data_IF_232275168054
#
_entry.id   IF_232275168054
#
_cell.length_a   1.000
_cell.length_b   1.000
_cell.length_c   1.000
_cell.angle_alpha   90.00
_cell.angle_beta   90.00
_cell.angle_gamma   90.00
#
_symmetry.space_group_name_H-M   'P 1'
#
loop_
_entity.id
_entity.type
_entity.pdbx_description
1 polymer ?
#
# COMPACT_ATOMS: atom_id res chain seq x y z
N UNK A 1 4.52 3.35 16.23
CA UNK A 1 5.36 3.67 17.74
C UNK A 1 6.61 3.64 17.35
N UNK A 2 7.51 2.38 17.12
CA UNK A 2 8.75 2.48 16.92
C UNK A 2 9.40 3.35 16.37
N UNK A 3 8.85 3.90 15.26
CA UNK A 3 9.48 5.16 14.55
C UNK A 3 9.70 6.30 15.18
N UNK A 4 8.48 6.40 15.80
CA UNK A 4 8.31 7.49 16.45
C UNK A 4 9.47 7.88 18.03
N UNK A 5 9.42 6.94 18.46
CA UNK A 5 10.34 6.87 19.77
C UNK A 5 11.52 7.17 19.18
N UNK A 6 12.13 6.46 18.26
CA UNK A 6 13.66 6.68 17.58
C UNK A 6 13.85 7.87 17.27
N UNK A 7 12.94 8.52 16.85
CA UNK A 7 13.32 10.16 16.80
C UNK A 7 13.07 11.34 17.04
N UNK A 8 12.52 10.95 18.78
CA UNK A 8 12.07 11.76 19.56
C UNK A 8 11.18 12.86 19.29
N UNK A 9 10.40 12.70 18.48
CA UNK A 9 9.04 13.37 17.79
C UNK A 9 8.23 13.80 19.20
N UNK A 10 7.86 15.07 19.12
CA UNK A 10 6.68 15.62 20.10
C UNK A 10 5.41 14.88 19.90
N UNK A 11 4.82 14.85 21.00
CA UNK A 11 3.56 13.88 21.15
C UNK A 11 2.45 14.56 19.50
N UNK A 12 2.61 16.47 19.33
CA UNK A 12 1.95 16.79 18.18
C UNK A 12 2.50 16.05 16.53
N UNK A 13 3.22 15.57 16.62
CA UNK A 13 3.94 15.30 15.18
C UNK A 13 3.98 13.98 15.10
N UNK A 14 3.75 13.16 16.30
CA UNK A 14 3.70 11.80 16.08
C UNK A 14 2.46 11.63 16.04
N UNK A 15 1.47 12.27 16.86
CA UNK A 15 0.10 11.77 15.86
C UNK A 15 -0.43 12.35 14.46
N UNK A 16 0.23 13.17 13.89
CA UNK A 16 0.23 13.58 12.70
C UNK A 16 0.62 12.51 12.12
N UNK A 17 1.83 12.17 12.08
CA UNK A 17 3.05 11.22 11.11
C UNK A 17 2.07 9.42 11.72
N UNK A 18 1.83 9.39 12.43
CA UNK A 18 0.56 8.22 12.47
C UNK A 18 -1.21 8.02 11.61
N UNK A 19 -1.45 9.45 11.80
CA UNK A 19 -2.48 10.03 11.08
C UNK A 19 -2.53 9.65 9.53
N UNK A 20 -1.47 10.29 9.29
CA UNK A 20 -1.16 10.28 7.79
C UNK A 20 -0.03 8.72 7.25
N UNK A 21 0.34 7.88 8.56
CA UNK A 21 0.59 6.65 8.01
C UNK A 21 -0.56 5.96 7.55
N UNK A 22 -1.02 5.92 8.59
CA UNK A 22 -2.61 5.59 8.63
C UNK A 22 -3.47 5.42 7.39
N UNK A 23 -3.14 6.74 6.67
CA UNK A 23 -4.08 7.37 5.66
C UNK A 23 -3.35 6.60 4.42
N UNK A 24 -2.40 6.74 4.11
CA UNK A 24 -1.45 5.83 3.25
C UNK A 24 -1.54 4.87 3.27
N UNK A 25 -1.98 3.86 4.48
CA UNK A 25 -1.95 2.31 4.55
C UNK A 25 -3.86 2.35 3.68
N UNK A 26 -4.58 2.93 4.57
CA UNK A 26 -6.03 2.97 4.30
C UNK A 26 -6.24 3.05 2.29
N UNK A 27 -5.26 4.31 1.78
CA UNK A 27 -5.24 4.09 -0.14
C UNK A 27 -4.64 3.22 -0.41
N UNK A 28 -3.77 2.30 0.22
CA UNK A 28 -3.29 0.94 -0.37
C UNK A 28 -4.39 -0.37 -0.42
N UNK A 29 -5.06 -0.29 0.65
CA UNK A 29 -6.41 -1.16 0.71
C UNK A 29 -7.35 -1.11 -0.39
N UNK A 30 -8.02 0.26 -0.69
CA UNK A 30 -8.69 0.59 -1.21
C UNK A 30 -8.64 0.45 -2.92
N UNK A 31 -6.82 0.76 -3.65
CA UNK A 31 -6.14 0.63 -4.74
C UNK A 31 -6.55 -1.00 -4.67
N UNK A 32 -6.07 -1.98 -3.76
CA UNK A 32 -5.67 -3.45 -4.01
C UNK A 32 -7.49 -4.08 -4.12
N UNK A 33 -7.99 -3.75 -3.37
CA UNK A 33 -9.66 -3.66 -3.82
C UNK A 33 -10.03 -3.82 -4.54
N UNK A 34 -9.76 -2.63 -5.23
CA UNK A 34 -10.40 -2.14 -6.38
C UNK A 34 -9.63 -2.72 -7.80
N UNK A 35 -8.27 -3.10 -7.55
CA UNK A 35 -7.36 -4.10 -8.73
C UNK A 35 -7.99 -5.14 -8.84
N UNK A 36 -8.55 -5.63 -7.00
CA UNK A 36 -8.20 -7.41 -7.03
C UNK A 36 -10.29 -7.27 -7.72
N UNK A 37 -11.23 -6.58 -7.97
CA UNK A 37 -11.98 -6.55 -8.29
C UNK A 37 -12.12 -6.48 -9.58
N UNK A 38 -11.88 -5.88 -10.50
CA UNK A 38 -11.48 -5.61 -11.85
C UNK A 38 -10.73 -7.19 -12.04
N UNK A 39 -9.77 -7.91 -11.65
CA UNK A 39 -9.03 -9.13 -12.39
C UNK A 39 -10.23 -10.08 -12.00
N UNK A 40 -11.19 -9.99 -11.06
CA UNK A 40 -11.95 -11.16 -10.80
C UNK A 40 -13.21 -11.63 -12.44
N UNK A 41 -13.56 -10.11 -12.69
CA UNK A 41 -14.47 -9.65 -14.51
C UNK A 41 -13.31 -10.56 -14.95
N UNK A 42 -12.37 -9.89 -15.43
CA UNK A 42 -11.13 -10.21 -16.52
C UNK A 42 -11.10 -11.75 -16.86
N UNK A 43 -10.79 -11.90 -18.08
CA UNK A 43 -10.49 -13.45 -18.27
C UNK A 43 -9.05 -13.67 -18.49
N UNK A 44 -8.60 -14.05 -17.01
CA UNK A 44 -7.73 -14.50 -16.39
C UNK A 44 -7.68 -15.74 -16.84
N UNK A 45 -6.46 -16.90 -17.29
CA UNK A 45 -6.31 -17.98 -17.27
C UNK A 45 -6.52 -18.86 -15.93
N UNK A 46 -7.10 -20.24 -16.07
CA UNK A 46 -7.61 -20.39 -14.97
C UNK A 46 -5.90 -20.92 -13.79
N UNK A 47 -4.91 -21.11 -14.38
CA UNK A 47 -3.74 -21.79 -13.67
C UNK A 47 -3.43 -19.95 -12.43
N UNK A 48 -3.85 -18.92 -13.10
CA UNK A 48 -3.35 -17.55 -12.87
C UNK A 48 -4.40 -17.03 -11.95
N UNK A 49 -5.84 -17.54 -11.75
CA UNK A 49 -6.76 -17.13 -10.78
C UNK A 49 -6.73 -17.37 -8.97
N UNK A 50 -7.11 -16.42 -8.50
CA UNK A 50 -7.13 -16.17 -7.29
C UNK A 50 -5.69 -15.73 -6.77
N UNK A 51 -5.02 -16.31 -5.92
CA UNK A 51 -3.37 -16.60 -5.22
C UNK A 51 -2.72 -15.91 -6.02
N UNK A 52 -2.38 -16.81 -7.67
CA UNK A 52 -0.84 -16.29 -8.45
C UNK A 52 -1.24 -14.72 -8.70
N UNK A 53 -2.46 -14.21 -9.50
CA UNK A 53 -2.56 -13.40 -9.86
C UNK A 53 -2.23 -11.79 -8.88
N UNK A 54 -3.40 -12.12 -7.50
CA UNK A 54 -2.54 -11.33 -6.14
C UNK A 54 -1.62 -11.20 -5.88
N UNK A 55 -0.47 -11.63 -6.13
CA UNK A 55 0.90 -11.48 -5.48
C UNK A 55 1.78 -11.23 -6.87
N UNK A 56 1.14 -11.18 -8.25
CA UNK A 56 2.02 -10.48 -8.86
C UNK A 56 1.40 -8.69 -9.26
N UNK A 57 0.19 -8.28 -8.77
CA UNK A 57 -0.49 -7.27 -8.31
C UNK A 57 -0.26 -6.76 -7.09
N UNK A 58 0.32 -7.46 -5.94
CA UNK A 58 0.91 -7.08 -4.71
C UNK A 58 2.40 -6.29 -5.40
N UNK A 59 3.19 -7.27 -6.31
CA UNK A 59 4.25 -6.84 -6.58
C UNK A 59 4.31 -5.37 -7.01
N UNK A 60 3.82 -5.34 -8.43
CA UNK A 60 2.89 -4.07 -9.09
C UNK A 60 2.95 -3.05 -8.03
N UNK A 61 2.02 -2.74 -7.28
CA UNK A 61 1.42 -2.18 -6.22
C UNK A 61 2.71 -1.65 -5.49
N UNK A 62 3.72 -2.55 -4.80
CA UNK A 62 4.83 -2.28 -4.54
C UNK A 62 5.75 -0.94 -5.17
N UNK A 63 5.84 -1.37 -6.63
CA UNK A 63 6.70 -0.55 -7.52
C UNK A 63 5.87 0.95 -7.90
N UNK A 64 4.68 0.54 -7.94
CA UNK A 64 4.05 1.76 -7.97
C UNK A 64 3.94 2.58 -6.42
N UNK A 65 4.39 2.58 -5.03
CA UNK A 65 4.31 2.63 -4.10
C UNK A 65 5.50 3.56 -4.14
N UNK A 66 6.79 2.35 -4.71
CA UNK A 66 7.87 2.96 -4.62
C UNK A 66 8.62 4.03 -5.50
N UNK A 67 8.02 4.81 -6.47
CA UNK A 67 7.91 5.32 -7.09
C UNK A 67 7.81 7.04 -6.40
N UNK A 68 7.04 6.56 -5.36
CA UNK A 68 6.67 8.27 -4.43
C UNK A 68 7.70 7.95 -3.41
N UNK A 69 9.07 7.50 -3.34
CA UNK A 69 9.81 7.37 -2.09
C UNK A 69 11.24 8.39 -2.78
N UNK A 70 10.89 8.86 -3.95
CA UNK A 70 11.84 9.67 -4.54
C UNK A 70 11.25 10.82 -4.87
N UNK A 71 9.96 11.92 -4.09
CA UNK A 71 9.15 12.98 -4.56
C UNK A 71 9.63 13.43 -2.87
N UNK A 72 10.48 12.71 -1.99
CA UNK A 72 10.83 13.79 -0.53
C UNK A 72 12.35 14.19 0.21
N UNK A 73 12.72 14.31 -1.44
CA UNK A 73 14.25 14.92 -1.80
C UNK A 73 14.11 16.78 -1.51
#
# INVERSE_FOLDING_TARGET
ALLVQRNKYDLGTSLLYSVAATLGFLLALLLMSGIRERLDICRVPSALKGTPIALIMAGLMSLAFMAFRGMAA
#
